data_IF_710704556361
#
_entry.id   IF_710704556361
#
_cell.length_a   1.000
_cell.length_b   1.000
_cell.length_c   1.000
_cell.angle_alpha   90.00
_cell.angle_beta   90.00
_cell.angle_gamma   90.00
#
_symmetry.space_group_name_H-M   'P 1'
#
loop_
_entity.id
_entity.type
_entity.pdbx_description
1 polymer ?
#
# COMPACT_ATOMS: atom_id res chain seq x y z
N UNK A 1 -33.90 0.80 21.20
CA UNK A 1 -34.74 -0.35 19.79
C UNK A 1 -33.58 -0.14 18.60
N UNK A 2 -32.38 -1.12 18.50
CA UNK A 2 -32.18 -1.21 16.87
C UNK A 2 -32.88 -0.70 15.94
N UNK A 3 -32.58 -0.10 15.17
CA UNK A 3 -33.51 0.64 14.11
C UNK A 3 -33.06 -0.13 13.03
N UNK A 4 -33.41 0.16 11.45
CA UNK A 4 -32.80 -0.60 10.33
C UNK A 4 -31.19 -0.23 10.20
N UNK A 5 -31.25 1.47 10.54
CA UNK A 5 -29.81 1.64 10.42
C UNK A 5 -28.57 1.41 11.21
N UNK A 6 -29.11 1.23 12.40
CA UNK A 6 -28.64 0.94 13.46
C UNK A 6 -27.89 -0.84 12.88
N UNK A 7 -28.94 -2.01 12.68
CA UNK A 7 -28.85 -3.35 11.80
C UNK A 7 -27.62 -3.21 10.50
N UNK A 8 -28.20 -2.14 10.19
CA UNK A 8 -27.34 -1.92 8.79
C UNK A 8 -25.67 -1.32 8.73
N UNK A 9 -25.50 -0.58 9.76
CA UNK A 9 -23.89 -0.39 10.65
C UNK A 9 -23.45 -1.35 10.83
N UNK A 10 -24.01 -2.37 11.87
CA UNK A 10 -23.17 -3.60 12.36
C UNK A 10 -22.79 -4.29 11.09
N UNK A 11 -23.99 -4.69 10.43
CA UNK A 11 -23.18 -5.85 8.86
C UNK A 11 -22.45 -5.48 8.10
N UNK A 12 -22.07 -3.53 7.74
CA UNK A 12 -20.89 -2.63 7.35
C UNK A 12 -19.27 -2.93 8.05
N UNK A 13 -19.88 -2.47 9.55
CA UNK A 13 -18.93 -2.66 10.62
C UNK A 13 -18.20 -4.35 10.54
N UNK A 14 -19.17 -5.33 10.57
CA UNK A 14 -18.78 -6.94 10.31
C UNK A 14 -18.22 -7.24 9.45
N UNK A 15 -18.41 -6.71 8.36
CA UNK A 15 -17.73 -6.74 6.80
C UNK A 15 -16.50 -6.50 6.85
N UNK A 16 -16.20 -4.88 6.41
CA UNK A 16 -15.17 -4.05 7.23
C UNK A 16 -14.02 -4.63 7.76
N UNK A 17 -14.43 -5.21 9.34
CA UNK A 17 -13.15 -6.22 9.88
C UNK A 17 -12.71 -7.35 9.75
N UNK A 18 -13.69 -8.24 9.09
CA UNK A 18 -13.68 -9.24 7.79
C UNK A 18 -12.33 -9.19 7.18
N UNK A 19 -12.41 -7.85 6.17
CA UNK A 19 -11.56 -7.88 5.11
C UNK A 19 -10.41 -6.96 5.37
N UNK A 20 -10.27 -6.49 6.67
CA UNK A 20 -8.92 -5.80 7.51
C UNK A 20 -8.29 -6.70 8.13
N UNK A 21 -9.30 -7.87 8.72
CA UNK A 21 -8.15 -8.91 9.51
C UNK A 21 -7.54 -10.07 7.94
N UNK A 22 -8.40 -10.74 6.96
CA UNK A 22 -8.24 -11.31 5.95
C UNK A 22 -7.04 -10.78 5.15
N UNK A 23 -6.63 -9.49 5.51
CA UNK A 23 -5.74 -8.73 4.65
C UNK A 23 -4.19 -9.03 5.18
N UNK A 24 -3.70 -9.88 4.02
CA UNK A 24 -2.28 -10.21 4.13
C UNK A 24 -1.43 -9.37 4.66
N UNK A 25 -0.51 -10.14 5.93
CA UNK A 25 0.54 -8.94 6.48
C UNK A 25 1.39 -8.63 5.18
N UNK A 26 2.00 -7.48 5.37
CA UNK A 26 2.91 -6.79 4.11
C UNK A 26 4.48 -7.34 4.98
N UNK A 27 4.57 -8.16 3.37
CA UNK A 27 6.03 -8.84 3.43
C UNK A 27 6.69 -7.56 2.73
N UNK A 28 7.63 -6.76 3.54
CA UNK A 28 8.26 -6.20 3.47
C UNK A 28 9.26 -6.51 2.34
N UNK A 29 9.96 -6.73 1.32
CA UNK A 29 11.12 -7.29 0.43
C UNK A 29 12.10 -5.81 0.81
N UNK A 30 12.95 -6.19 0.49
CA UNK A 30 14.48 -5.62 0.30
C UNK A 30 13.94 -4.18 -0.92
N UNK A 31 14.15 -3.41 -0.87
CA UNK A 31 14.79 -2.03 -1.50
C UNK A 31 15.09 -2.37 -2.93
N UNK A 32 14.95 -2.65 -4.00
CA UNK A 32 16.08 -2.47 -5.20
C UNK A 32 16.90 -1.03 -4.99
N UNK A 33 18.13 -1.57 -5.32
CA UNK A 33 19.30 -0.49 -5.41
C UNK A 33 19.48 0.24 -6.93
N UNK A 34 18.56 -0.07 -7.75
CA UNK A 34 18.65 0.33 -9.27
C UNK A 34 16.94 0.59 -9.70
N UNK A 35 16.87 1.77 -9.97
CA UNK A 35 15.49 1.37 -10.77
C UNK A 35 15.23 0.93 -12.01
N UNK A 36 14.14 -0.04 -12.03
CA UNK A 36 13.48 -0.23 -12.81
C UNK A 36 13.52 -0.02 -14.38
N UNK A 37 13.13 1.11 -14.60
CA UNK A 37 12.45 1.65 -15.58
C UNK A 37 13.59 2.67 -15.87
N UNK A 38 14.95 3.16 -15.57
CA UNK A 38 15.55 4.00 -16.08
C UNK A 38 17.08 4.04 -15.40
N UNK A 39 16.97 2.72 -14.60
CA UNK A 39 18.41 2.04 -14.42
C UNK A 39 19.25 3.06 -12.86
N UNK A 40 18.59 4.22 -13.21
CA UNK A 40 19.35 4.66 -11.90
C UNK A 40 19.88 4.49 -10.68
N UNK A 41 20.16 4.55 -9.34
CA UNK A 41 20.22 3.72 -8.34
C UNK A 41 19.49 4.97 -7.64
N UNK A 42 18.81 4.09 -7.06
CA UNK A 42 17.36 4.53 -6.04
C UNK A 42 17.90 4.42 -4.37
N UNK A 43 18.01 6.16 -4.28
CA UNK A 43 18.74 6.80 -3.56
C UNK A 43 17.92 6.23 -1.77
N UNK A 44 18.81 5.90 -0.93
CA UNK A 44 18.80 5.60 0.60
C UNK A 44 17.64 6.13 1.06
N UNK A 45 17.44 7.42 1.11
CA UNK A 45 16.20 8.32 1.52
C UNK A 45 14.96 7.49 1.22
N UNK A 46 15.17 7.11 0.01
CA UNK A 46 13.52 6.26 -0.40
C UNK A 46 13.68 5.12 -0.03
N UNK A 47 15.18 3.94 -0.46
CA UNK A 47 14.30 2.79 0.11
C UNK A 47 14.17 2.87 1.70
N UNK A 48 14.58 4.07 2.24
CA UNK A 48 14.16 3.80 3.80
C UNK A 48 12.68 4.04 4.14
N UNK A 49 12.10 5.51 3.33
CA UNK A 49 11.30 6.17 3.36
C UNK A 49 10.07 5.05 2.97
N UNK A 50 10.06 4.14 1.61
CA UNK A 50 9.41 3.40 1.18
C UNK A 50 10.71 1.94 1.06
N UNK A 51 10.34 1.13 2.16
CA UNK A 51 10.97 0.00 2.22
C UNK A 51 10.07 -1.08 1.03
N UNK A 52 10.48 -1.70 0.24
CA UNK A 52 10.64 -2.44 -0.97
C UNK A 52 9.74 -1.38 -2.07
N UNK A 53 10.75 -0.51 -2.24
CA UNK A 53 10.44 0.30 -3.45
C UNK A 53 10.92 -0.46 -4.86
N UNK A 54 10.95 -0.24 -6.31
CA UNK A 54 11.70 -1.07 -7.40
C UNK A 54 11.58 0.19 -8.18
N UNK A 55 11.34 1.28 -8.15
CA UNK A 55 11.34 2.81 -8.92
C UNK A 55 11.93 3.60 -8.22
N UNK A 56 12.29 4.53 -8.75
CA UNK A 56 13.34 5.88 -8.40
C UNK A 56 11.65 6.70 -8.44
N UNK A 57 12.15 7.76 -7.51
CA UNK A 57 10.64 8.80 -7.33
C UNK A 57 10.55 9.65 -8.70
N UNK A 58 11.32 9.61 -9.81
CA UNK A 58 10.50 10.40 -10.73
C UNK A 58 9.87 9.58 -11.71
N UNK A 59 10.45 7.83 -11.58
CA UNK A 59 9.97 7.11 -12.63
C UNK A 59 8.63 6.59 -11.65
N UNK A 60 8.10 6.49 -10.49
CA UNK A 60 7.68 6.39 -9.70
C UNK A 60 6.02 7.54 -9.72
N UNK A 61 6.49 8.91 -10.04
CA UNK A 61 5.88 9.98 -10.18
C UNK A 61 4.56 9.75 -11.42
N UNK A 62 5.35 9.22 -12.71
CA UNK A 62 5.03 9.29 -13.56
C UNK A 62 4.13 8.06 -13.85
N UNK A 63 4.39 6.78 -12.62
CA UNK A 63 3.18 5.72 -13.15
C UNK A 63 2.43 5.83 -11.96
N UNK A 64 2.49 6.89 -11.47
CA UNK A 64 0.77 7.38 -10.53
C UNK A 64 0.24 8.03 -11.09
N UNK A 65 1.13 8.74 -11.76
CA UNK A 65 -0.18 10.35 -12.29
C UNK A 65 -0.86 9.18 -14.20
N UNK A 66 -0.47 8.42 -14.13
CA UNK A 66 -1.39 7.43 -15.21
C UNK A 66 -2.63 6.90 -14.52
#
# INVERSE_FOLDING_TARGET
>A
MADLADRANELVLARLDGLLAARPALVIRESAEECQDCGEPIPQARRQAVPGCNRCIDCQARHERR
#
